data_IF_820250712265
#
_entry.id   IF_820250712265
#
_cell.length_a   1.000
_cell.length_b   1.000
_cell.length_c   1.000
_cell.angle_alpha   90.00
_cell.angle_beta   90.00
_cell.angle_gamma   90.00
#
_symmetry.space_group_name_H-M   'P 1'
#
loop_
_entity.id
_entity.type
_entity.pdbx_description
1 polymer ?
#
# COMPACT_ATOMS: atom_id res chain seq x y z
N UNK A 1 7.69 -5.68 -39.30
CA UNK A 1 7.09 -4.95 -37.89
C UNK A 1 6.33 -5.32 -37.16
N UNK A 2 5.30 -6.33 -37.39
CA UNK A 2 5.08 -7.12 -36.70
C UNK A 2 5.23 -7.57 -35.28
N UNK A 3 6.51 -8.20 -36.06
CA UNK A 3 7.46 -8.94 -34.70
C UNK A 3 7.62 -8.04 -33.93
N UNK A 4 8.57 -6.55 -34.63
CA UNK A 4 8.70 -5.57 -33.42
C UNK A 4 7.84 -4.81 -31.93
N UNK A 5 6.33 -5.13 -32.95
CA UNK A 5 5.59 -4.81 -32.20
C UNK A 5 5.24 -5.70 -30.91
N UNK A 6 5.89 -7.33 -31.22
CA UNK A 6 5.56 -8.20 -30.59
C UNK A 6 6.62 -8.34 -29.32
N UNK A 7 7.97 -8.39 -29.56
CA UNK A 7 8.87 -8.02 -28.61
C UNK A 7 8.41 -6.74 -27.92
N UNK A 8 7.82 -5.26 -28.27
CA UNK A 8 7.85 -4.36 -27.41
C UNK A 8 7.00 -4.57 -26.80
N UNK A 9 5.31 -5.44 -26.85
CA UNK A 9 4.08 -5.43 -25.99
C UNK A 9 5.21 -6.29 -24.70
N UNK A 10 6.34 -7.60 -25.06
CA UNK A 10 6.61 -8.08 -24.23
C UNK A 10 7.05 -7.60 -23.17
N UNK A 11 8.24 -6.51 -23.86
CA UNK A 11 8.77 -5.66 -22.72
C UNK A 11 7.78 -4.77 -21.95
N UNK A 12 6.91 -3.84 -22.69
CA UNK A 12 5.95 -2.72 -21.82
C UNK A 12 4.95 -3.79 -21.03
N UNK A 13 4.18 -5.34 -21.00
CA UNK A 13 3.38 -6.04 -20.27
C UNK A 13 4.52 -6.00 -19.09
N UNK A 14 5.80 -6.58 -18.77
CA UNK A 14 7.05 -6.57 -17.85
C UNK A 14 6.91 -4.87 -17.09
N UNK A 15 6.85 -3.77 -18.14
CA UNK A 15 6.96 -1.97 -17.40
C UNK A 15 5.78 -2.20 -16.35
N UNK A 16 4.71 -2.55 -17.14
CA UNK A 16 2.89 -2.72 -16.87
C UNK A 16 3.01 -3.51 -15.38
N UNK A 17 3.10 -4.98 -15.20
CA UNK A 17 2.97 -5.19 -13.96
C UNK A 17 3.69 -4.80 -12.63
N UNK A 18 4.86 -3.99 -12.71
CA UNK A 18 6.11 -3.43 -12.01
C UNK A 18 4.63 -2.06 -11.67
N UNK A 19 4.41 -0.88 -12.77
CA UNK A 19 3.44 -0.41 -12.48
C UNK A 19 2.44 -0.49 -12.01
N UNK A 20 1.47 -1.21 -12.65
CA UNK A 20 0.52 -2.13 -12.10
C UNK A 20 0.65 -2.41 -10.45
N UNK A 21 2.02 -2.89 -10.01
CA UNK A 21 1.32 -3.46 -8.57
C UNK A 21 1.79 -1.98 -7.14
N UNK A 22 2.76 -1.30 -8.15
CA UNK A 22 2.78 0.46 -7.61
C UNK A 22 1.73 1.20 -7.61
N UNK A 23 0.51 1.22 -8.90
CA UNK A 23 -0.59 1.98 -8.66
C UNK A 23 -1.76 1.24 -7.90
N UNK A 24 -1.68 -0.43 -7.73
CA UNK A 24 -2.58 -0.87 -6.87
C UNK A 24 -2.17 -0.97 -5.55
N UNK A 25 -1.22 -0.85 -5.43
CA UNK A 25 -0.56 -0.24 -3.92
C UNK A 25 -0.83 1.07 -3.50
N UNK A 26 -0.85 1.58 -4.50
CA UNK A 26 -0.99 3.38 -4.29
C UNK A 26 -2.94 3.84 -4.02
N UNK A 27 -3.73 2.95 -4.68
CA UNK A 27 -5.14 3.06 -4.98
C UNK A 27 -5.56 2.18 -3.52
N UNK A 28 -4.96 1.28 -2.96
CA UNK A 28 -5.77 0.35 -1.74
C UNK A 28 -5.08 1.57 -0.25
N UNK A 29 -4.20 1.51 -0.64
CA UNK A 29 -3.45 3.03 0.35
C UNK A 29 -4.74 3.87 0.42
N UNK A 30 -5.05 4.93 -0.80
CA UNK A 30 -6.17 5.96 -0.80
C UNK A 30 -7.22 5.61 -0.49
N UNK A 31 -7.82 4.61 -0.55
CA UNK A 31 -9.22 3.56 -0.66
C UNK A 31 -9.24 3.58 1.16
N UNK A 32 -8.10 2.78 1.75
CA UNK A 32 -8.16 2.90 3.02
C UNK A 32 -8.13 4.69 4.00
N UNK A 33 -7.30 5.26 3.19
CA UNK A 33 -7.15 6.83 3.97
C UNK A 33 -8.50 7.31 3.83
N UNK A 34 -9.09 7.23 2.34
CA UNK A 34 -10.20 8.02 2.73
C UNK A 34 -11.84 7.64 3.34
N UNK A 35 -11.78 5.61 3.29
CA UNK A 35 -12.80 4.86 3.85
C UNK A 35 -12.74 4.64 5.31
N UNK A 36 -11.51 4.34 5.46
CA UNK A 36 -11.59 3.74 6.80
C UNK A 36 -10.56 4.69 7.78
N UNK A 37 -10.11 5.74 7.44
CA UNK A 37 -9.03 6.94 8.49
C UNK A 37 -10.37 7.94 7.91
N UNK A 38 -10.98 8.02 6.98
CA UNK A 38 -12.00 9.47 6.63
C UNK A 38 -10.98 10.25 6.68
N UNK A 39 -10.44 10.53 5.98
CA UNK A 39 -9.29 11.77 5.54
C UNK A 39 -9.44 11.68 4.38
N UNK A 40 -9.35 13.25 4.36
CA UNK A 40 -9.32 13.76 2.84
C UNK A 40 -7.78 14.11 2.77
N UNK A 41 -6.63 13.22 1.78
CA UNK A 41 -5.85 13.45 2.06
C UNK A 41 -5.13 14.16 0.65
N UNK A 42 -4.31 14.53 0.75
CA UNK A 42 -3.49 15.20 -0.28
C UNK A 42 -1.92 14.61 -0.91
N UNK A 43 -1.67 13.82 -1.62
CA UNK A 43 -0.50 13.22 -1.56
C UNK A 43 0.35 13.77 -1.93
N UNK A 44 1.44 14.03 -1.50
CA UNK A 44 2.68 14.46 -2.02
C UNK A 44 3.72 13.33 -2.56
N UNK A 45 3.99 12.46 -2.12
CA UNK A 45 4.50 11.30 -2.74
C UNK A 45 4.74 9.88 -2.41
N UNK A 46 4.63 8.66 -2.73
CA UNK A 46 4.90 7.39 -2.04
C UNK A 46 6.50 6.71 -2.55
N UNK A 47 6.65 5.76 -1.71
CA UNK A 47 8.01 4.96 -1.63
C UNK A 47 7.31 4.11 -2.60
N UNK A 48 8.55 3.00 -3.41
CA UNK A 48 8.28 1.92 -4.37
C UNK A 48 7.77 0.81 -2.87
N UNK A 49 6.96 -0.07 -3.77
CA UNK A 49 6.04 -1.06 -2.92
C UNK A 49 7.23 -2.20 -3.07
N UNK A 50 7.35 -2.59 -1.29
CA UNK A 50 8.25 -3.53 -1.29
C UNK A 50 7.98 -4.78 0.13
N UNK A 51 8.65 -5.80 -0.17
CA UNK A 51 7.89 -6.84 0.62
C UNK A 51 8.93 -7.06 1.67
N UNK A 52 7.87 -7.54 2.85
CA UNK A 52 8.99 -7.82 4.34
C UNK A 52 8.01 -9.12 4.62
N UNK A 53 9.10 -9.84 5.34
CA UNK A 53 8.19 -11.14 6.34
C UNK A 53 8.59 -10.62 7.87
N UNK A 54 8.51 -9.42 7.75
CA UNK A 54 9.26 -9.42 9.67
C UNK A 54 7.74 -8.96 10.47
N UNK A 55 6.98 -9.29 9.71
CA UNK A 55 5.02 -8.75 10.01
C UNK A 55 4.66 -10.01 11.23
N UNK A 56 4.95 -10.21 12.41
CA UNK A 56 5.01 -11.69 13.37
C UNK A 56 3.11 -10.58 13.68
N UNK A 57 2.07 -11.95 14.09
CA UNK A 57 1.05 -11.15 14.23
C UNK A 57 0.77 -10.63 15.32
N UNK A 58 1.92 -10.71 16.43
CA UNK A 58 1.75 -10.24 17.80
C UNK A 58 1.94 -8.52 17.25
N UNK A 59 3.40 -8.12 16.03
CA UNK A 59 3.93 -6.79 16.06
C UNK A 59 2.45 -6.27 14.96
N UNK A 60 1.39 -7.22 14.18
CA UNK A 60 0.57 -6.64 13.43
C UNK A 60 -1.04 -6.06 14.73
N UNK A 61 -0.97 -7.09 15.69
CA UNK A 61 -1.61 -6.79 16.71
C UNK A 61 -1.50 -5.39 17.01
N UNK A 62 -0.32 -5.44 17.57
CA UNK A 62 0.15 -4.16 18.33
C UNK A 62 0.19 -2.90 17.76
N UNK A 63 0.39 -3.35 16.23
CA UNK A 63 0.07 -1.73 15.44
C UNK A 63 -1.17 -0.94 14.79
N UNK A 64 -2.06 -2.11 15.27
CA UNK A 64 -3.51 -2.21 15.09
C UNK A 64 -4.09 -1.58 16.18
N UNK A 65 -3.49 -1.55 17.65
CA UNK A 65 -3.45 -1.34 19.07
C UNK A 65 -3.05 0.44 18.64
N UNK A 66 -2.15 0.73 18.15
CA UNK A 66 -1.62 2.13 18.33
C UNK A 66 -2.30 3.53 17.27
N UNK A 67 -3.48 2.39 16.24
CA UNK A 67 -3.52 3.61 15.34
C UNK A 67 -5.59 4.25 16.14
N UNK A 68 -5.87 4.75 15.53
CA UNK A 68 -7.35 4.69 15.89
C UNK A 68 -8.51 3.64 15.80
N UNK A 69 -9.29 3.42 16.94
CA UNK A 69 -10.27 2.51 17.06
C UNK A 69 -10.97 2.40 16.18
N UNK A 70 -11.83 1.54 16.05
CA UNK A 70 -12.88 1.40 15.13
C UNK A 70 -12.79 1.00 13.33
N UNK A 71 -11.27 1.17 12.94
CA UNK A 71 -10.24 0.67 12.08
C UNK A 71 -10.88 -0.91 11.59
N UNK A 72 -11.55 -0.72 10.53
CA UNK A 72 -11.54 -2.46 9.51
C UNK A 72 -10.18 -2.80 8.70
N UNK A 73 -9.45 -3.58 9.22
CA UNK A 73 -7.79 -3.81 8.57
C UNK A 73 -8.53 -5.26 7.68
N UNK A 74 -7.94 -5.14 6.67
CA UNK A 74 -8.09 -6.62 5.74
C UNK A 74 -7.34 -7.72 6.35
N UNK A 75 -7.59 -8.79 6.71
CA UNK A 75 -7.07 -9.60 7.12
C UNK A 75 -5.74 -10.33 6.83
N UNK A 76 -4.71 -11.00 7.36
CA UNK A 76 -3.22 -11.27 7.28
C UNK A 76 -3.61 -12.78 6.30
N UNK A 77 -3.44 -12.84 5.93
CA UNK A 77 -3.50 -14.28 4.58
C UNK A 77 -1.51 -14.38 4.63
N UNK A 78 -1.41 -15.65 5.23
CA UNK A 78 0.41 -15.97 5.20
C UNK A 78 1.01 -14.94 5.95
N UNK A 79 2.38 -15.37 6.04
CA UNK A 79 3.36 -14.61 6.39
C UNK A 79 3.97 -13.09 5.47
N UNK A 80 3.96 -13.31 4.26
CA UNK A 80 4.82 -12.02 3.53
C UNK A 80 3.62 -10.93 3.51
N UNK A 81 4.05 -9.87 3.83
CA UNK A 81 3.48 -8.48 3.46
C UNK A 81 4.31 -7.79 2.52
N UNK A 82 3.16 -6.99 1.84
CA UNK A 82 4.01 -5.57 1.16
C UNK A 82 3.65 -5.01 2.33
N UNK A 83 4.62 -3.54 1.90
CA UNK A 83 4.53 -2.44 2.72
C UNK A 83 4.73 -1.05 1.36
N UNK A 84 4.39 0.02 1.64
CA UNK A 84 4.56 1.20 1.16
C UNK A 84 4.06 2.09 2.15
N UNK A 85 5.18 3.51 1.94
CA UNK A 85 5.19 4.62 2.56
C UNK A 85 4.23 5.80 2.06
N UNK A 86 4.01 6.49 2.52
CA UNK A 86 3.25 7.77 1.69
C UNK A 86 3.42 9.27 2.90
N UNK A 87 3.85 10.35 2.17
CA UNK A 87 3.73 11.46 2.89
C UNK A 87 2.28 12.44 1.73
N UNK A 88 1.56 12.92 3.11
CA UNK A 88 0.17 13.39 2.90
C UNK A 88 -0.13 14.37 3.41
N UNK A 89 -0.90 15.42 3.31
CA UNK A 89 -1.53 16.03 3.60
C UNK A 89 -2.86 15.57 4.18
N UNK A 90 -3.59 15.99 4.95
CA UNK A 90 -4.45 16.17 5.80
C UNK A 90 -4.38 17.69 6.16
N UNK A 91 -5.74 18.52 6.15
CA UNK A 91 -6.31 20.24 6.80
C UNK A 91 -5.03 20.61 6.94
N UNK A 92 -3.53 20.50 5.67
CA UNK A 92 -2.74 20.96 5.97
C UNK A 92 -1.49 20.91 6.60
N UNK A 93 -1.97 19.96 7.67
CA UNK A 93 -0.41 19.05 8.31
C UNK A 93 -0.08 18.03 7.72
N UNK A 94 1.49 17.93 7.33
CA UNK A 94 1.73 16.97 6.70
C UNK A 94 2.28 15.45 7.86
N UNK A 95 1.73 14.70 6.71
CA UNK A 95 1.21 13.60 7.54
C UNK A 95 2.57 12.27 6.88
N UNK A 96 3.12 11.45 7.57
CA UNK A 96 3.54 10.34 6.93
C UNK A 96 3.73 9.05 7.24
N UNK A 97 3.04 7.59 6.51
CA UNK A 97 3.15 6.56 7.13
C UNK A 97 3.55 5.05 6.40
N UNK A 98 3.42 4.60 7.12
CA UNK A 98 4.06 3.48 6.42
C UNK A 98 2.64 2.54 6.29
N UNK A 99 2.53 1.52 5.54
CA UNK A 99 1.00 0.96 4.72
C UNK A 99 1.49 -0.59 4.87
N UNK A 100 0.71 -1.46 5.78
CA UNK A 100 1.03 -2.70 5.47
C UNK A 100 -0.10 -3.37 5.02
N UNK A 101 0.43 -4.12 3.46
CA UNK A 101 -0.85 -4.59 2.57
C UNK A 101 -0.56 -6.18 2.97
N UNK A 102 -2.16 -7.04 2.39
CA UNK A 102 -1.67 -8.40 2.24
C UNK A 102 -0.73 -9.01 0.82
N UNK A 103 -0.47 -9.85 0.54
CA UNK A 103 0.37 -10.16 -0.11
C UNK A 103 -0.02 -10.11 -1.56
N UNK A 104 -1.12 -10.09 -1.90
CA UNK A 104 -1.97 -10.16 -3.08
C UNK A 104 -2.41 -8.36 -3.31
N UNK A 105 -2.41 -7.09 -2.21
CA UNK A 105 -2.46 -5.79 -2.40
C UNK A 105 -3.89 -5.92 -2.59
N UNK A 106 -4.89 -6.30 -1.61
CA UNK A 106 -5.96 -6.35 -1.63
C UNK A 106 -6.39 -5.30 -0.75
N UNK A 107 -6.09 -5.33 0.64
CA UNK A 107 -6.17 -4.33 1.47
C UNK A 107 -5.39 -3.82 2.22
N UNK A 108 -5.20 -3.29 3.37
CA UNK A 108 -4.47 -2.53 4.53
C UNK A 108 -4.80 -3.68 5.58
N UNK A 109 -3.71 -4.35 6.09
CA UNK A 109 -3.75 -5.15 7.18
C UNK A 109 -3.50 -4.63 8.56
N UNK A 110 -2.22 -3.59 8.48
CA UNK A 110 -2.10 -2.37 9.71
C UNK A 110 -1.49 -1.00 8.62
N UNK A 111 -1.41 -0.26 9.74
CA UNK A 111 -0.58 0.90 9.40
C UNK A 111 0.06 1.49 10.68
N UNK A 112 0.93 2.25 10.00
CA UNK A 112 1.65 2.97 11.37
C UNK A 112 2.00 4.61 10.89
N UNK A 113 1.59 5.42 11.25
CA UNK A 113 2.11 6.59 11.82
C UNK A 113 3.31 6.95 11.90
N UNK A 114 3.98 7.58 11.24
CA UNK A 114 5.82 7.75 11.29
C UNK A 114 5.90 9.11 12.32
#
# INVERSE_FOLDING_TARGET
MRINNIIGIGLTLLLFAACGQQQQAKSVVKDFVADCLQQDADYLDFTDVDSTLSGSDSVITALRQQGPKGIQYAERKGKALKYIRANYLVNDDTLSATFYLDAEMTGVVAYKQN
#
